data_IF_121728754453
#
_entry.id   IF_121728754453
#
_cell.length_a   1.000
_cell.length_b   1.000
_cell.length_c   1.000
_cell.angle_alpha   90.00
_cell.angle_beta   90.00
_cell.angle_gamma   90.00
#
_symmetry.space_group_name_H-M   'P 1'
#
loop_
_entity.id
_entity.type
_entity.pdbx_description
1 polymer ?
#
# COMPACT_ATOMS: atom_id res chain seq x y z
N UNK A 1 31.90 16.24 27.12
CA UNK A 1 30.89 17.10 28.36
C UNK A 1 30.39 16.54 29.43
N UNK A 2 30.57 16.08 30.41
CA UNK A 2 30.95 17.12 31.19
C UNK A 2 31.38 16.59 32.56
N UNK A 3 32.79 16.69 33.04
CA UNK A 3 33.25 16.06 34.31
C UNK A 3 32.71 16.79 35.35
N UNK A 4 32.34 15.90 36.65
CA UNK A 4 32.13 16.82 38.09
C UNK A 4 33.35 15.78 39.19
N UNK A 5 34.44 16.47 39.01
CA UNK A 5 34.99 16.41 40.50
C UNK A 5 34.63 16.30 41.74
N UNK A 6 34.98 15.62 42.62
CA UNK A 6 34.63 16.23 43.90
C UNK A 6 35.86 15.49 45.08
N UNK A 7 36.69 16.20 44.95
CA UNK A 7 37.76 16.37 46.19
C UNK A 7 37.70 16.60 47.34
N UNK A 8 37.65 15.25 48.23
CA UNK A 8 38.36 15.15 49.72
C UNK A 8 39.50 14.71 50.51
N UNK A 9 40.59 15.19 50.78
CA UNK A 9 41.65 14.61 51.00
C UNK A 9 41.66 14.79 52.59
N UNK A 10 42.55 13.76 52.95
CA UNK A 10 43.65 13.97 54.38
C UNK A 10 42.34 13.36 55.24
N UNK A 11 43.69 12.33 55.30
CA UNK A 11 44.21 11.53 56.67
C UNK A 11 43.09 10.38 57.79
N UNK A 12 43.50 9.12 57.20
CA UNK A 12 43.91 8.45 58.95
C UNK A 12 43.11 7.41 59.04
N UNK A 13 43.00 6.32 58.33
CA UNK A 13 42.40 4.87 59.31
C UNK A 13 42.07 4.20 57.70
N UNK A 14 42.76 3.04 57.86
CA UNK A 14 43.12 1.74 56.79
C UNK A 14 41.52 1.05 57.66
N UNK A 15 40.25 1.58 56.71
CA UNK A 15 39.14 0.19 57.14
C UNK A 15 38.52 -0.01 55.81
N UNK A 16 39.23 -1.04 55.08
CA UNK A 16 39.06 -1.41 54.01
C UNK A 16 37.37 -2.26 54.58
N UNK A 17 36.37 -1.53 54.76
CA UNK A 17 35.59 -2.41 54.68
C UNK A 17 35.09 -3.09 53.05
N UNK A 18 35.05 -4.44 53.70
CA UNK A 18 34.78 -4.92 52.21
C UNK A 18 33.20 -4.58 52.09
N UNK A 19 33.33 -3.47 50.79
CA UNK A 19 32.02 -3.80 49.99
C UNK A 19 31.98 -4.90 49.76
N UNK A 20 30.72 -5.67 50.26
CA UNK A 20 30.23 -7.02 50.12
C UNK A 20 29.10 -6.28 49.15
N UNK A 21 29.08 -6.33 47.97
CA UNK A 21 28.58 -5.94 46.51
C UNK A 21 27.35 -7.54 46.89
N UNK A 22 26.42 -6.80 47.22
CA UNK A 22 25.11 -8.10 46.76
C UNK A 22 25.13 -8.53 45.34
N UNK A 23 24.93 -9.87 45.29
CA UNK A 23 24.89 -10.69 43.97
C UNK A 23 23.32 -10.25 43.74
N UNK A 24 22.63 -9.30 42.72
CA UNK A 24 21.72 -9.21 42.27
C UNK A 24 21.29 -10.26 41.40
N UNK A 25 20.24 -10.64 41.24
CA UNK A 25 19.74 -12.08 40.17
C UNK A 25 18.68 -10.81 39.29
N UNK A 26 19.13 -11.04 37.93
CA UNK A 26 18.18 -10.49 36.87
C UNK A 26 17.71 -11.92 36.41
N UNK A 27 15.54 -11.88 36.80
CA UNK A 27 14.98 -12.66 36.26
C UNK A 27 14.06 -12.13 35.29
N UNK A 28 14.00 -13.16 34.34
CA UNK A 28 13.26 -12.46 32.89
C UNK A 28 12.40 -13.33 33.58
N UNK A 29 10.65 -12.34 33.74
CA UNK A 29 9.43 -12.54 33.66
C UNK A 29 8.29 -12.19 32.57
N UNK A 30 7.75 -12.96 31.92
CA UNK A 30 7.21 -13.00 30.75
C UNK A 30 5.69 -13.33 31.77
N UNK A 31 4.88 -12.38 30.85
CA UNK A 31 3.53 -11.99 31.38
C UNK A 31 2.48 -11.79 30.36
N UNK A 32 1.27 -11.54 30.28
CA UNK A 32 0.29 -10.71 29.45
C UNK A 32 -0.56 -10.28 30.38
N UNK A 33 -1.50 -8.98 29.51
CA UNK A 33 -2.02 -8.12 30.52
C UNK A 33 -3.47 -8.19 29.41
N UNK A 34 -4.32 -7.75 29.82
CA UNK A 34 -5.85 -7.30 28.71
C UNK A 34 -5.35 -5.73 28.57
N UNK A 35 -5.08 -5.52 27.31
CA UNK A 35 -5.25 -4.05 26.85
C UNK A 35 -6.93 -3.77 26.84
N UNK A 36 -7.32 -2.25 26.99
CA UNK A 36 -8.90 -1.91 26.75
C UNK A 36 -8.63 -1.59 25.51
N UNK A 37 -9.86 -1.28 25.17
CA UNK A 37 -9.75 0.06 23.52
C UNK A 37 -9.46 0.90 24.10
N UNK A 38 -9.11 1.53 22.78
CA UNK A 38 -8.44 3.05 22.83
C UNK A 38 -9.88 3.94 22.85
N UNK A 39 -10.73 3.72 22.01
CA UNK A 39 -12.50 3.87 21.90
C UNK A 39 -13.10 2.68 22.11
N UNK A 40 -13.68 2.31 23.00
CA UNK A 40 -14.72 1.27 23.59
C UNK A 40 -15.90 1.42 22.89
N UNK A 41 -16.88 1.06 22.12
CA UNK A 41 -17.87 1.13 21.64
C UNK A 41 -18.98 1.20 23.13
N UNK A 42 -20.11 1.71 22.58
CA UNK A 42 -21.20 1.70 23.79
C UNK A 42 -21.60 0.22 24.26
N UNK A 43 -21.64 -0.34 25.28
CA UNK A 43 -21.83 -1.41 26.27
C UNK A 43 -23.03 -2.25 25.50
N UNK A 44 -24.05 -1.49 24.91
CA UNK A 44 -25.34 -2.30 24.43
C UNK A 44 -24.92 -2.99 23.35
N UNK A 45 -23.92 -2.31 22.32
CA UNK A 45 -23.43 -3.24 21.13
C UNK A 45 -22.59 -4.14 21.28
N UNK A 46 -23.19 -5.23 20.71
CA UNK A 46 -23.09 -6.69 20.74
C UNK A 46 -22.06 -7.39 19.39
N UNK A 47 -22.85 -6.82 18.30
CA UNK A 47 -22.83 -6.84 17.12
C UNK A 47 -21.70 -6.44 16.47
N UNK A 48 -21.42 -6.69 15.09
CA UNK A 48 -20.70 -5.76 14.45
C UNK A 48 -20.68 -6.48 12.94
N UNK A 49 -20.68 -5.66 11.70
CA UNK A 49 -20.72 -5.97 10.85
C UNK A 49 -19.10 -5.29 9.84
N UNK A 50 -19.24 -6.29 9.14
CA UNK A 50 -17.32 -5.05 8.03
C UNK A 50 -18.18 -4.92 6.56
N UNK A 51 -18.24 -4.17 6.10
CA UNK A 51 -18.43 -3.55 4.66
C UNK A 51 -17.23 -3.45 3.91
N UNK A 52 -16.75 -4.12 2.60
CA UNK A 52 -15.71 -3.92 1.94
C UNK A 52 -16.23 -2.91 0.76
N UNK A 53 -15.15 -1.91 0.54
CA UNK A 53 -15.46 -1.14 -0.63
C UNK A 53 -14.47 -0.75 -1.16
N UNK A 54 -14.32 -1.21 -2.66
CA UNK A 54 -13.22 -0.86 -3.36
C UNK A 54 -13.38 0.30 -4.80
N UNK A 55 -13.64 1.17 -4.46
CA UNK A 55 -14.34 2.35 -5.37
C UNK A 55 -13.90 2.56 -6.64
N UNK A 56 -12.60 1.79 -7.22
CA UNK A 56 -11.82 1.93 -8.00
C UNK A 56 -12.77 0.64 -9.28
N UNK A 57 -13.40 -0.11 -8.82
CA UNK A 57 -14.25 -1.35 -8.77
C UNK A 57 -15.20 -0.58 -10.57
N UNK A 58 -15.69 0.26 -9.98
CA UNK A 58 -16.71 0.68 -10.30
C UNK A 58 -15.89 1.66 -11.59
N UNK A 59 -14.85 2.14 -11.87
CA UNK A 59 -14.02 2.84 -12.98
C UNK A 59 -13.53 1.50 -13.86
N UNK A 60 -13.03 0.81 -12.94
CA UNK A 60 -12.89 -0.80 -14.23
C UNK A 60 -13.95 -0.92 -15.20
N UNK A 61 -15.39 -1.10 -14.48
CA UNK A 61 -16.57 -1.44 -15.27
C UNK A 61 -16.74 -0.27 -16.49
N UNK A 62 -16.93 0.87 -15.72
CA UNK A 62 -17.20 2.36 -16.92
C UNK A 62 -15.87 1.94 -17.78
N UNK A 63 -14.58 1.75 -17.28
CA UNK A 63 -13.58 1.37 -18.92
C UNK A 63 -13.82 0.26 -19.53
N UNK A 64 -14.34 -1.02 -19.11
CA UNK A 64 -14.61 -2.17 -20.04
C UNK A 64 -16.00 -1.96 -20.69
N UNK A 65 -17.11 -0.71 -20.04
CA UNK A 65 -18.48 -0.95 -21.48
C UNK A 65 -17.92 0.18 -22.24
N UNK A 66 -16.99 0.97 -21.80
CA UNK A 66 -16.36 2.31 -23.32
C UNK A 66 -15.61 0.93 -24.49
N UNK A 67 -14.55 0.35 -23.73
CA UNK A 67 -14.04 -0.62 -24.52
C UNK A 67 -14.61 -1.29 -24.99
N UNK A 68 -15.92 -2.24 -24.81
CA UNK A 68 -17.22 -2.92 -25.20
C UNK A 68 -17.98 -1.81 -26.56
N UNK A 69 -18.33 -0.64 -26.25
CA UNK A 69 -18.64 0.10 -27.29
C UNK A 69 -17.51 0.73 -28.19
N UNK A 70 -16.34 0.86 -27.99
CA UNK A 70 -15.52 1.09 -29.26
C UNK A 70 -15.12 -0.33 -30.04
N UNK A 71 -15.53 -1.67 -29.56
CA UNK A 71 -15.26 -2.52 -30.06
C UNK A 71 -16.50 -2.81 -31.13
N UNK A 72 -17.82 -2.14 -30.46
CA UNK A 72 -19.05 -2.64 -31.46
C UNK A 72 -18.85 -1.50 -32.48
N UNK A 73 -18.33 -0.32 -32.15
CA UNK A 73 -18.12 0.80 -33.59
C UNK A 73 -17.34 0.60 -34.81
N UNK A 74 -16.44 -0.38 -34.26
CA UNK A 74 -15.19 -0.42 -35.23
C UNK A 74 -15.68 -1.33 -36.69
N UNK A 75 -16.45 -1.73 -36.62
CA UNK A 75 -17.25 -2.24 -38.02
C UNK A 75 -17.77 -1.38 -39.42
N UNK A 76 -18.39 -0.54 -38.45
CA UNK A 76 -19.59 0.46 -38.69
C UNK A 76 -18.48 1.33 -39.31
N UNK A 77 -17.34 1.82 -38.27
CA UNK A 77 -16.62 3.04 -38.95
C UNK A 77 -15.61 2.73 -39.87
N UNK A 78 -14.90 1.00 -40.08
CA UNK A 78 -14.31 0.86 -40.93
C UNK A 78 -15.12 0.58 -42.68
N UNK A 79 -16.31 0.25 -42.60
CA UNK A 79 -17.10 0.43 -43.67
C UNK A 79 -17.68 1.44 -44.15
N UNK A 80 -17.81 2.51 -43.32
CA UNK A 80 -17.92 4.08 -43.54
C UNK A 80 -16.69 4.38 -44.47
N UNK A 81 -15.54 4.50 -43.53
CA UNK A 81 -14.16 4.93 -44.00
C UNK A 81 -13.85 3.94 -45.55
N UNK A 82 -14.51 2.55 -45.50
CA UNK A 82 -14.17 1.86 -47.14
C UNK A 82 -14.99 2.47 -47.97
N UNK A 83 -16.48 3.37 -47.80
CA UNK A 83 -17.28 3.64 -48.80
C UNK A 83 -16.68 5.07 -49.01
N UNK A 84 -15.96 5.56 -47.98
CA UNK A 84 -15.45 7.31 -48.28
C UNK A 84 -14.12 6.78 -49.17
N UNK A 85 -13.27 5.64 -48.85
CA UNK A 85 -11.93 5.65 -49.53
C UNK A 85 -12.43 5.41 -51.50
N UNK A 86 -13.44 4.58 -51.66
CA UNK A 86 -14.02 4.10 -52.98
C UNK A 86 -14.41 5.22 -53.46
N UNK A 87 -15.57 6.52 -52.94
CA UNK A 87 -15.58 7.61 -53.38
C UNK A 87 -14.36 8.57 -53.89
N UNK A 88 -13.43 8.86 -52.57
CA UNK A 88 -11.98 9.66 -53.11
C UNK A 88 -11.18 8.61 -53.52
N UNK A 89 -10.70 7.39 -54.11
CA UNK A 89 -10.31 7.19 -55.46
C UNK A 89 -10.81 7.12 -56.59
N UNK A 90 -12.19 7.12 -56.53
CA UNK A 90 -13.27 7.94 -57.66
C UNK A 90 -12.71 9.06 -58.01
N UNK A 91 -12.73 10.03 -57.60
CA UNK A 91 -12.77 11.27 -57.61
C UNK A 91 -11.31 11.36 -58.11
N UNK A 92 -10.45 11.03 -57.62
CA UNK A 92 -8.67 11.35 -57.85
C UNK A 92 -8.46 10.58 -59.11
N UNK A 93 -9.54 9.72 -59.72
CA UNK A 93 -9.29 9.25 -61.29
C UNK A 93 -9.69 9.98 -61.94
N UNK A 94 -11.03 10.61 -61.75
CA UNK A 94 -11.51 11.78 -62.61
C UNK A 94 -10.97 12.99 -62.65
N UNK A 95 -10.38 13.11 -61.33
CA UNK A 95 -9.15 14.77 -61.55
C UNK A 95 -8.35 14.34 -62.31
N UNK A 96 -7.19 13.40 -62.30
CA UNK A 96 -6.26 12.66 -63.07
C UNK A 96 -6.50 12.79 -64.87
N UNK A 97 -7.61 12.00 -64.55
CA UNK A 97 -8.48 11.96 -66.19
C UNK A 97 -8.23 13.47 -66.89
N UNK A 98 -9.19 14.45 -66.17
CA UNK A 98 -9.68 15.57 -66.51
C UNK A 98 -8.14 16.68 -67.03
N UNK A 99 -7.26 16.22 -65.85
CA UNK A 99 -5.75 16.88 -65.85
C UNK A 99 -5.03 16.07 -67.26
N UNK A 100 -5.30 15.44 -67.57
CA UNK A 100 -4.62 14.64 -68.81
C UNK A 100 -5.34 14.59 -69.78
N UNK A 101 -6.50 15.00 -70.00
CA UNK A 101 -7.38 15.50 -71.24
C UNK A 101 -6.80 16.69 -71.23
N UNK A 102 -6.29 18.04 -70.72
CA UNK A 102 -6.01 19.49 -70.60
C UNK A 102 -4.58 19.59 -70.95
N UNK A 103 -3.73 18.36 -70.48
CA UNK A 103 -2.20 18.17 -70.66
C UNK A 103 -3.12 17.44 -72.08
N UNK A 104 -2.87 16.71 -72.36
CA UNK A 104 -3.08 16.19 -73.84
C UNK A 104 -3.61 17.45 -74.95
N UNK A 105 -4.10 18.31 -74.70
CA UNK A 105 -4.73 19.37 -75.24
C UNK A 105 -3.83 20.77 -75.88
N UNK A 106 -2.83 20.61 -74.65
CA UNK A 106 -1.83 21.52 -74.80
C UNK A 106 -0.84 21.63 -75.57
N UNK A 107 -0.35 22.56 -76.65
CA UNK A 107 0.88 22.51 -77.79
C UNK A 107 2.14 22.09 -77.61
N UNK A 108 3.03 21.26 -78.13
CA UNK A 108 4.25 21.10 -77.95
C UNK A 108 5.13 22.14 -77.55
N UNK A 109 4.85 23.50 -77.86
CA UNK A 109 5.90 24.13 -77.77
C UNK A 109 5.42 24.98 -75.79
N UNK A 110 3.98 24.77 -75.45
CA UNK A 110 3.61 24.93 -74.12
C UNK A 110 4.15 23.74 -73.32
N UNK A 111 3.59 22.82 -73.62
CA UNK A 111 4.54 21.47 -72.76
C UNK A 111 5.75 22.19 -72.38
N UNK A 112 6.79 21.89 -73.50
CA UNK A 112 8.03 22.55 -73.48
C UNK A 112 7.79 23.69 -72.07
N UNK A 113 7.21 24.66 -72.56
CA UNK A 113 7.76 25.68 -71.40
C UNK A 113 6.99 25.42 -69.65
N UNK A 114 5.77 25.09 -69.95
CA UNK A 114 5.53 24.71 -68.63
C UNK A 114 6.38 23.50 -67.43
N UNK A 115 6.98 22.73 -68.72
CA UNK A 115 8.13 21.58 -67.89
C UNK A 115 9.53 22.46 -67.85
N UNK A 116 9.89 23.53 -68.29
CA UNK A 116 11.37 24.20 -67.78
C UNK A 116 11.23 25.21 -67.07
N UNK A 117 9.59 25.94 -66.72
CA UNK A 117 9.27 27.05 -65.67
C UNK A 117 9.00 26.69 -64.81
N UNK A 118 7.99 25.78 -64.74
CA UNK A 118 6.86 25.22 -63.24
C UNK A 118 7.22 24.00 -63.14
N UNK A 119 8.50 23.49 -63.49
CA UNK A 119 8.43 21.75 -63.38
C UNK A 119 7.23 20.80 -63.56
N UNK A 120 5.67 21.25 -64.49
CA UNK A 120 4.83 20.47 -64.72
C UNK A 120 4.68 19.84 -65.64
N UNK A 121 5.21 18.43 -65.07
CA UNK A 121 5.33 17.40 -66.09
C UNK A 121 4.07 16.95 -66.82
N UNK A 122 3.81 15.53 -67.53
CA UNK A 122 2.80 14.86 -67.32
C UNK A 122 2.19 14.29 -66.21
N UNK A 123 0.95 14.51 -65.58
CA UNK A 123 -0.13 14.21 -64.45
C UNK A 123 0.06 12.94 -64.31
N UNK A 124 0.33 12.61 -63.24
CA UNK A 124 0.65 11.36 -62.20
C UNK A 124 -0.88 10.67 -61.50
N UNK A 125 -1.19 9.83 -61.69
CA UNK A 125 -2.47 9.36 -61.04
C UNK A 125 -1.95 8.85 -59.08
N UNK A 126 -2.40 10.22 -58.32
CA UNK A 126 -2.25 9.65 -56.93
C UNK A 126 -3.48 9.05 -56.03
N UNK A 127 -3.34 7.95 -55.48
CA UNK A 127 -4.50 7.55 -54.80
C UNK A 127 -4.55 7.81 -53.26
N UNK A 128 -5.60 7.68 -52.96
CA UNK A 128 -5.67 7.74 -51.56
C UNK A 128 -5.36 6.31 -50.47
N UNK A 129 -4.72 5.93 -49.82
CA UNK A 129 -4.02 4.84 -48.71
C UNK A 129 -5.33 4.57 -49.21
N UNK A 130 -5.90 3.02 -48.09
CA UNK A 130 -6.85 2.63 -48.15
C UNK A 130 -6.91 2.58 -46.34
N UNK A 131 -8.30 2.82 -45.97
CA UNK A 131 -8.17 2.61 -44.59
C UNK A 131 -8.19 1.64 -43.93
N UNK A 132 -7.67 1.59 -42.70
CA UNK A 132 -7.33 0.14 -41.64
C UNK A 132 -8.55 0.12 -40.56
N UNK A 133 -8.56 -1.03 -40.48
CA UNK A 133 -9.33 -1.63 -39.00
C UNK A 133 -8.11 -1.42 -38.03
N UNK A 134 -8.92 -0.11 -37.27
CA UNK A 134 -8.06 -0.18 -35.90
C UNK A 134 -8.88 -0.64 -34.69
N UNK A 135 -8.32 -1.82 -34.09
CA UNK A 135 -9.18 -2.03 -33.13
C UNK A 135 -8.50 -1.00 -31.63
N UNK A 136 -9.47 -0.85 -31.42
CA UNK A 136 -9.50 -0.24 -29.50
C UNK A 136 -8.57 -1.13 -28.67
N UNK A 137 -7.62 -0.86 -28.04
CA UNK A 137 -7.04 -1.28 -27.07
C UNK A 137 -7.30 -1.49 -25.68
N UNK A 138 -7.50 -2.97 -25.18
CA UNK A 138 -8.41 -3.26 -23.79
C UNK A 138 -7.95 -2.12 -22.52
N UNK A 139 -8.40 -1.89 -22.13
CA UNK A 139 -8.51 -0.96 -20.58
C UNK A 139 -7.41 -1.60 -20.03
N UNK A 140 -6.50 -1.16 -19.39
CA UNK A 140 -5.78 -1.57 -17.76
C UNK A 140 -6.77 -1.57 -16.80
N UNK A 141 -6.70 -2.78 -16.38
CA UNK A 141 -8.24 -2.81 -15.20
C UNK A 141 -7.08 -3.17 -14.02
N UNK A 142 -7.57 -2.43 -12.59
CA UNK A 142 -6.83 -3.12 -11.31
C UNK A 142 -7.45 -4.44 -11.52
N UNK A 143 -6.75 -4.78 -10.16
CA UNK A 143 -7.37 -6.26 -9.64
C UNK A 143 -8.65 -6.46 -8.98
N UNK A 144 -10.13 -7.30 -9.26
CA UNK A 144 -11.03 -7.14 -8.57
C UNK A 144 -10.56 -7.87 -7.23
N UNK A 145 -11.15 -7.42 -6.06
CA UNK A 145 -11.09 -7.83 -5.14
C UNK A 145 -12.57 -8.76 -4.32
N UNK A 146 -11.84 -9.72 -3.89
CA UNK A 146 -13.08 -10.93 -3.45
C UNK A 146 -13.44 -10.04 -1.46
N UNK A 147 -14.89 -9.51 -1.65
CA UNK A 147 -15.11 -8.60 -0.56
C UNK A 147 -15.37 -9.30 0.59
N UNK A 148 -15.91 -10.64 -0.19
CA UNK A 148 -16.85 -11.27 1.05
C UNK A 148 -15.87 -12.19 2.12
N UNK A 149 -14.71 -12.70 0.66
CA UNK A 149 -13.59 -12.81 2.00
C UNK A 149 -12.76 -11.70 2.33
N UNK A 150 -12.11 -11.02 1.96
CA UNK A 150 -11.96 -10.04 2.77
C UNK A 150 -12.77 -9.53 4.21
N UNK A 151 -13.83 -9.60 4.28
CA UNK A 151 -14.74 -9.14 4.97
C UNK A 151 -14.53 -10.02 6.33
N UNK A 152 -14.93 -11.64 5.77
CA UNK A 152 -14.78 -12.72 6.27
C UNK A 152 -12.91 -12.66 7.59
N UNK A 153 -11.89 -12.17 7.13
CA UNK A 153 -11.10 -12.28 7.28
C UNK A 153 -11.00 -11.08 8.34
N UNK A 154 -11.38 -10.01 8.69
CA UNK A 154 -11.82 -8.79 9.93
C UNK A 154 -12.42 -9.13 10.95
N UNK A 155 -11.56 -9.04 12.07
CA UNK A 155 -12.50 -9.62 13.12
C UNK A 155 -12.70 -7.61 13.95
N UNK A 156 -13.45 -7.68 15.39
CA UNK A 156 -13.71 -6.81 15.97
C UNK A 156 -13.18 -7.78 17.63
N UNK A 157 -12.30 -7.84 17.96
CA UNK A 157 -12.30 -8.42 19.14
C UNK A 157 -13.77 -8.17 20.48
N UNK A 158 -13.83 -8.61 21.11
CA UNK A 158 -14.98 -8.71 22.33
C UNK A 158 -16.58 -8.41 21.76
N UNK A 159 -16.91 -8.83 20.30
CA UNK A 159 -18.04 -8.82 19.86
C UNK A 159 -18.09 -9.63 18.62
N UNK A 160 -19.53 -9.97 18.42
CA UNK A 160 -20.18 -11.40 17.87
C UNK A 160 -20.15 -10.52 16.46
N UNK A 161 -19.90 -11.24 15.40
CA UNK A 161 -20.60 -10.70 13.87
C UNK A 161 -22.08 -10.74 13.84
N UNK A 162 -22.67 -10.01 13.20
CA UNK A 162 -24.13 -9.90 12.97
C UNK A 162 -24.69 -8.29 12.44
N UNK A 163 -26.04 -8.49 12.02
CA UNK A 163 -26.48 -7.21 11.83
C UNK A 163 -27.00 -6.31 13.47
N UNK A 164 -27.12 -5.46 13.08
CA UNK A 164 -28.20 -4.54 13.66
C UNK A 164 -27.02 -3.74 14.58
N UNK A 165 -25.64 -3.78 14.77
CA UNK A 165 -24.42 -3.36 15.58
C UNK A 165 -23.70 -2.47 14.66
N UNK A 166 -22.45 -2.78 15.18
CA UNK A 166 -21.01 -1.41 14.61
C UNK A 166 -21.31 -2.01 12.89
N UNK A 167 -20.99 -0.76 11.98
CA UNK A 167 -20.65 -0.84 10.85
C UNK A 167 -19.31 -1.00 10.43
N UNK A 168 -18.93 -1.74 10.69
CA UNK A 168 -17.32 -1.66 10.49
C UNK A 168 -17.29 -1.43 8.19
N UNK A 169 -16.51 -0.13 8.17
CA UNK A 169 -16.51 0.19 6.31
C UNK A 169 -14.94 -0.26 6.12
N UNK A 170 -14.76 -0.93 5.41
CA UNK A 170 -12.98 -0.90 5.04
C UNK A 170 -13.36 -0.40 3.23
N UNK A 171 -12.69 0.89 3.54
CA UNK A 171 -11.90 1.22 2.18
C UNK A 171 -10.94 1.02 1.19
N UNK A 172 -10.74 0.34 -0.08
CA UNK A 172 -9.86 -0.05 -0.81
C UNK A 172 -9.27 0.78 -1.59
N UNK A 173 -8.56 2.01 -1.22
CA UNK A 173 -8.71 2.90 -2.70
C UNK A 173 -7.97 2.38 -4.11
N UNK A 174 -6.93 0.95 -3.95
CA UNK A 174 -6.28 0.58 -4.54
C UNK A 174 -5.07 1.22 -4.68
N UNK A 175 -4.14 0.11 -5.49
CA UNK A 175 -3.01 0.89 -5.46
C UNK A 175 -2.43 2.24 -6.27
N UNK A 176 -2.03 3.10 -5.79
CA UNK A 176 -1.27 4.56 -6.76
C UNK A 176 0.43 4.00 -6.91
N UNK A 177 0.86 4.30 -7.97
CA UNK A 177 2.23 3.97 -8.26
C UNK A 177 2.40 4.79 -9.00
N UNK A 178 3.90 5.19 -9.09
CA UNK A 178 4.50 6.56 -10.14
C UNK A 178 4.51 5.87 -11.42
N UNK A 179 4.63 7.03 -12.35
CA UNK A 179 5.02 5.98 -13.66
C UNK A 179 7.18 5.78 -13.35
N UNK A 180 7.46 4.63 -14.00
CA UNK A 180 8.75 4.27 -13.81
C UNK A 180 10.14 5.45 -14.36
N UNK A 181 11.02 5.54 -13.30
CA UNK A 181 12.03 6.75 -12.96
C UNK A 181 12.98 5.80 -13.47
N UNK A 182 14.45 6.62 -14.20
CA UNK A 182 15.31 6.05 -13.73
C UNK A 182 16.04 6.58 -12.26
N UNK A 183 16.22 5.49 -11.98
CA UNK A 183 16.98 4.97 -10.18
C UNK A 183 18.62 6.24 -10.57
N UNK A 184 19.00 7.28 -10.78
CA UNK A 184 19.98 8.56 -10.87
C UNK A 184 20.77 8.55 -9.01
N UNK A 185 19.84 7.79 -8.00
CA UNK A 185 21.14 7.75 -7.01
C UNK A 185 21.36 6.65 -6.32
N UNK A 186 20.79 5.15 -7.32
CA UNK A 186 21.26 3.89 -6.95
C UNK A 186 23.05 3.53 -7.03
N UNK A 187 23.56 3.00 -6.35
CA UNK A 187 25.45 2.59 -6.26
C UNK A 187 25.69 2.18 -7.99
N UNK A 188 24.48 1.23 -8.49
CA UNK A 188 24.34 0.63 -9.77
C UNK A 188 24.55 1.56 -10.57
N UNK A 189 23.95 2.83 -10.63
CA UNK A 189 23.80 3.62 -11.82
C UNK A 189 25.19 4.67 -11.47
N UNK A 190 25.44 4.66 -10.51
CA UNK A 190 27.12 5.53 -10.45
C UNK A 190 28.18 4.69 -10.41
N UNK A 191 27.70 3.22 -10.69
CA UNK A 191 28.73 2.57 -10.82
C UNK A 191 28.97 2.81 -12.84
N UNK A 192 27.72 2.40 -12.96
CA UNK A 192 27.76 2.30 -14.28
C UNK A 192 26.87 3.38 -15.25
N UNK A 193 27.53 4.23 -14.64
CA UNK A 193 27.37 5.76 -15.56
C UNK A 193 27.86 5.79 -16.87
N UNK A 194 28.73 5.28 -17.17
CA UNK A 194 29.14 4.75 -18.39
C UNK A 194 29.06 3.10 -19.48
N UNK A 195 27.52 2.90 -19.08
CA UNK A 195 26.98 1.61 -19.29
C UNK A 195 26.08 1.74 -19.69
N UNK A 196 25.05 2.69 -20.68
CA UNK A 196 24.09 3.29 -21.11
C UNK A 196 22.98 2.15 -21.38
N UNK A 197 23.44 0.92 -21.47
CA UNK A 197 22.49 -0.24 -21.79
C UNK A 197 22.00 -1.02 -20.86
N UNK A 198 21.80 -0.77 -19.32
CA UNK A 198 21.02 -1.21 -18.62
C UNK A 198 20.44 -0.40 -17.24
N UNK A 199 19.63 1.05 -17.42
CA UNK A 199 18.82 1.57 -16.52
C UNK A 199 18.36 0.89 -15.40
N UNK A 200 18.44 1.11 -14.36
CA UNK A 200 17.92 0.84 -13.40
C UNK A 200 16.12 1.46 -12.94
N UNK A 201 15.54 1.10 -13.04
CA UNK A 201 14.13 2.11 -12.97
C UNK A 201 13.74 1.88 -11.65
N UNK A 202 12.49 2.93 -10.79
CA UNK A 202 12.20 2.90 -9.63
C UNK A 202 10.85 3.13 -9.75
N UNK A 203 9.54 2.67 -9.04
CA UNK A 203 8.47 3.49 -8.83
C UNK A 203 8.35 3.66 -7.42
N UNK A 204 7.50 4.72 -7.15
CA UNK A 204 7.63 4.98 -6.16
C UNK A 204 5.74 4.24 -5.79
N UNK A 205 5.22 4.04 -4.98
CA UNK A 205 3.91 3.19 -4.55
C UNK A 205 3.13 3.28 -3.10
N UNK A 206 1.89 3.52 -3.15
CA UNK A 206 1.39 3.17 -1.82
C UNK A 206 0.10 2.40 -2.03
N UNK A 207 -0.66 1.76 -1.09
CA UNK A 207 -2.58 1.30 -1.20
C UNK A 207 -2.82 2.23 0.10
N UNK A 208 -3.39 3.10 0.00
CA UNK A 208 -4.50 3.85 1.06
C UNK A 208 -5.48 3.12 1.69
N UNK A 209 -5.42 2.76 2.26
CA UNK A 209 -7.15 1.70 3.27
C UNK A 209 -7.48 3.01 4.39
N UNK A 210 -9.04 3.28 4.00
CA UNK A 210 -9.60 3.88 4.72
C UNK A 210 -10.47 2.54 6.16
N UNK A 211 -10.57 3.49 6.78
CA UNK A 211 -11.77 2.67 7.94
C UNK A 211 -12.46 3.55 8.81
N UNK A 212 -13.90 3.18 8.61
CA UNK A 212 -15.19 3.94 9.08
C UNK A 212 -15.62 2.84 9.72
N UNK A 213 -16.14 3.77 11.43
CA UNK A 213 -17.08 2.84 12.40
C UNK A 213 -18.06 3.35 12.36
N UNK A 214 -19.45 3.04 12.10
CA UNK A 214 -20.71 3.72 12.45
C UNK A 214 -21.72 3.22 13.46
N UNK A 215 -21.61 3.54 14.63
CA UNK A 215 -22.42 2.82 16.10
C UNK A 215 -23.89 3.10 15.43
N UNK A 216 -24.84 2.23 16.00
CA UNK A 216 -26.33 2.60 16.19
C UNK A 216 -26.50 3.55 17.34
N UNK A 217 -27.29 4.73 17.18
CA UNK A 217 -27.44 5.42 18.70
C UNK A 217 -25.92 6.04 18.96
N UNK A 218 -24.56 6.24 18.59
CA UNK A 218 -23.53 6.56 18.85
C UNK A 218 -23.32 7.59 17.53
N UNK A 219 -23.46 7.27 16.57
CA UNK A 219 -23.38 7.51 14.87
C UNK A 219 -21.76 7.54 14.59
N UNK A 220 -20.92 8.28 14.05
CA UNK A 220 -19.89 8.37 13.69
C UNK A 220 -18.66 8.17 14.45
N UNK A 221 -18.26 7.08 14.67
CA UNK A 221 -16.91 6.66 15.71
C UNK A 221 -15.36 6.98 15.03
N UNK A 222 -15.56 6.58 14.19
CA UNK A 222 -14.40 6.30 13.15
C UNK A 222 -14.53 6.92 11.61
N UNK A 223 -13.68 7.66 11.19
CA UNK A 223 -13.46 7.88 9.64
C UNK A 223 -12.02 8.30 9.32
N UNK A 224 -10.91 7.53 9.04
CA UNK A 224 -9.64 7.65 9.04
C UNK A 224 -9.07 6.31 8.14
N UNK A 225 -8.16 7.30 7.45
CA UNK A 225 -7.19 6.27 6.47
C UNK A 225 -6.15 5.92 7.49
N UNK A 226 -5.64 4.60 7.40
CA UNK A 226 -4.73 3.89 8.39
C UNK A 226 -3.54 5.10 8.18
N UNK A 227 -2.89 5.33 8.62
CA UNK A 227 -1.52 6.37 8.58
C UNK A 227 -0.41 5.46 7.86
N UNK A 228 -0.36 4.00 8.25
CA UNK A 228 0.84 3.51 7.87
C UNK A 228 0.81 2.82 6.24
N UNK A 229 -0.75 2.93 5.69
CA UNK A 229 -0.96 2.54 4.08
C UNK A 229 -0.85 3.59 3.44
N UNK A 230 -0.52 4.49 4.01
CA UNK A 230 -0.64 5.84 3.13
C UNK A 230 0.53 6.56 2.84
N UNK A 231 1.98 5.98 3.23
CA UNK A 231 2.88 6.19 3.11
C UNK A 231 3.50 5.76 1.84
N UNK A 232 4.47 6.04 0.65
CA UNK A 232 5.09 5.64 -0.56
C UNK A 232 5.88 5.05 0.12
N UNK A 233 6.37 3.89 -0.56
CA UNK A 233 7.51 2.54 -0.48
C UNK A 233 8.31 2.86 -1.99
N UNK A 234 9.56 2.98 -1.75
CA UNK A 234 10.21 2.86 -3.00
C UNK A 234 10.61 1.80 -2.92
N UNK A 235 10.56 1.30 -5.00
CA UNK A 235 11.15 -0.19 -4.96
C UNK A 235 11.66 -0.55 -6.53
N UNK A 236 12.59 -0.68 -6.98
CA UNK A 236 13.35 -1.36 -8.16
C UNK A 236 12.34 -2.20 -8.84
N UNK A 237 12.54 -1.82 -10.16
CA UNK A 237 11.83 -2.25 -11.01
C UNK A 237 12.33 -2.21 -12.42
N UNK A 238 11.65 -3.65 -12.71
CA UNK A 238 12.09 -3.81 -14.48
C UNK A 238 10.75 -3.23 -15.36
N UNK A 239 10.15 -2.60 -15.25
CA UNK A 239 9.53 -1.85 -15.90
C UNK A 239 9.92 -0.15 -16.48
N UNK A 240 9.59 0.06 -17.65
CA UNK A 240 10.30 1.08 -17.96
C UNK A 240 9.20 1.87 -18.58
N UNK A 241 9.06 3.56 -18.66
CA UNK A 241 8.10 4.24 -19.35
C UNK A 241 8.04 3.93 -20.90
N UNK A 242 8.67 2.91 -20.96
CA UNK A 242 8.28 2.46 -22.72
C UNK A 242 7.26 1.05 -22.33
N UNK A 243 7.70 0.22 -21.39
CA UNK A 243 6.90 -0.83 -21.12
C UNK A 243 5.38 -0.68 -21.47
N UNK A 244 5.23 -2.30 -22.19
CA UNK A 244 3.74 -2.22 -22.52
C UNK A 244 2.40 -2.38 -21.38
N UNK A 245 1.61 -2.18 -21.51
CA UNK A 245 0.61 -2.38 -20.66
C UNK A 245 0.30 -3.84 -20.04
N UNK A 246 1.02 -4.97 -21.41
CA UNK A 246 0.74 -6.39 -20.08
C UNK A 246 2.21 -6.20 -19.44
N UNK A 247 3.83 -5.63 -19.19
CA UNK A 247 4.51 -5.50 -19.05
C UNK A 247 4.41 -5.01 -17.46
N UNK A 248 3.25 -4.10 -17.45
CA UNK A 248 3.22 -3.04 -16.03
C UNK A 248 2.40 -4.30 -15.27
N UNK A 249 1.52 -4.64 -16.34
CA UNK A 249 0.27 -5.44 -15.59
C UNK A 249 0.94 -7.00 -14.44
N UNK A 250 2.03 -7.26 -15.36
CA UNK A 250 2.61 -8.10 -14.58
C UNK A 250 3.72 -8.51 -13.34
N UNK A 251 3.97 -6.87 -13.48
CA UNK A 251 4.88 -6.44 -12.27
C UNK A 251 4.04 -5.85 -11.11
N UNK A 252 2.90 -5.04 -11.29
CA UNK A 252 2.33 -4.25 -10.97
C UNK A 252 1.07 -5.15 -9.66
N UNK A 253 0.68 -6.09 -10.24
CA UNK A 253 -0.27 -6.73 -10.01
C UNK A 253 0.01 -7.48 -8.50
N UNK A 254 0.97 -8.21 -8.64
CA UNK A 254 1.54 -9.07 -7.63
C UNK A 254 1.93 -8.17 -6.36
N UNK A 255 2.46 -6.99 -6.87
CA UNK A 255 3.04 -5.91 -5.49
C UNK A 255 2.01 -5.72 -5.18
N UNK A 256 0.33 -5.28 -5.90
CA UNK A 256 -0.93 -4.73 -5.54
C UNK A 256 -1.15 -6.03 -4.33
N UNK A 257 -1.46 -7.11 -4.64
CA UNK A 257 -1.97 -8.01 -4.03
C UNK A 257 -1.22 -8.46 -2.67
N UNK A 258 0.25 -8.17 -2.72
CA UNK A 258 1.38 -8.05 -1.43
C UNK A 258 0.58 -6.96 -0.47
N UNK A 259 0.53 -5.94 -0.92
CA UNK A 259 0.01 -4.86 -0.37
C UNK A 259 -1.03 -4.93 0.12
N UNK A 260 -1.95 -5.63 -0.46
CA UNK A 260 -3.40 -5.65 0.06
C UNK A 260 -2.97 -6.79 0.97
N UNK A 261 -2.82 -7.62 1.18
CA UNK A 261 -2.80 -8.85 2.56
C UNK A 261 -1.90 -7.87 3.43
N UNK A 262 -1.14 -7.10 3.40
CA UNK A 262 -0.25 -6.75 4.18
C UNK A 262 -0.80 -5.55 4.93
N UNK A 263 -1.57 -4.70 4.34
CA UNK A 263 -2.53 -3.90 4.93
C UNK A 263 -4.06 -4.51 5.79
N UNK A 264 -4.41 -5.24 4.87
CA UNK A 264 -5.88 -6.27 6.16
C UNK A 264 -4.62 -6.53 7.50
N UNK A 265 -3.73 -6.79 7.33
CA UNK A 265 -3.24 -7.14 8.85
C UNK A 265 -3.08 -5.80 9.72
N UNK A 266 -2.97 -4.88 8.88
CA UNK A 266 -2.49 -3.01 9.43
C UNK A 266 -4.08 -2.88 9.93
N UNK A 267 -4.90 -3.23 9.08
CA UNK A 267 -6.40 -3.01 9.80
C UNK A 267 -7.15 -3.47 10.70
N UNK A 268 -6.41 -5.07 10.62
CA UNK A 268 -6.89 -6.12 11.88
C UNK A 268 -6.46 -5.54 12.71
N UNK A 269 -5.04 -5.09 13.71
CA UNK A 269 -4.13 -4.46 14.23
C UNK A 269 -4.62 -3.13 14.33
N UNK A 270 -5.37 -2.19 13.66
CA UNK A 270 -6.04 -1.09 14.25
C UNK A 270 -7.43 -1.44 14.62
N UNK A 271 -8.08 -2.24 14.18
CA UNK A 271 -9.83 -2.32 15.10
C UNK A 271 -8.78 -3.11 16.49
N UNK A 272 -8.29 -4.16 16.29
CA UNK A 272 -7.86 -4.55 17.64
C UNK A 272 -6.87 -3.24 18.92
N UNK A 273 -6.52 -2.40 18.59
CA UNK A 273 -6.09 -1.52 19.25
C UNK A 273 -7.59 -0.30 19.49
N UNK A 274 -8.33 -0.31 18.69
CA UNK A 274 -9.47 0.80 18.71
C UNK A 274 -10.47 0.16 19.94
N UNK A 275 -11.16 -0.91 19.40
CA UNK A 275 -12.12 -1.62 19.80
C UNK A 275 -12.20 -2.68 20.57
N UNK A 276 -10.83 -3.48 20.13
CA UNK A 276 -10.29 -4.68 20.79
C UNK A 276 -10.35 -4.41 22.24
N UNK A 277 -10.86 -5.80 22.95
CA UNK A 277 -9.84 -6.50 24.01
C UNK A 277 -9.06 -6.91 23.63
N UNK A 278 -7.40 -6.81 23.92
CA UNK A 278 -6.02 -7.65 23.17
C UNK A 278 -5.71 -8.12 24.17
N UNK A 279 -5.53 -9.49 24.63
CA UNK A 279 -4.36 -9.81 25.51
C UNK A 279 -2.77 -9.75 24.89
N UNK A 280 -2.06 -8.96 25.72
CA UNK A 280 -0.60 -8.27 25.18
C UNK A 280 0.61 -9.02 25.60
N UNK A 281 1.54 -9.68 25.03
CA UNK A 281 2.13 -10.34 25.81
C UNK A 281 3.29 -9.62 26.13
N UNK A 282 3.71 -9.52 27.33
CA UNK A 282 4.90 -8.82 27.71
C UNK A 282 6.18 -9.69 28.36
N UNK A 283 7.33 -8.76 28.98
CA UNK A 283 8.35 -9.04 29.65
C UNK A 283 9.18 -8.31 30.45
N UNK A 284 9.18 -8.54 31.82
CA UNK A 284 9.61 -7.46 32.28
C UNK A 284 10.73 -8.14 33.14
N UNK A 285 11.66 -7.41 33.96
CA UNK A 285 12.89 -7.80 34.81
C UNK A 285 12.59 -7.55 36.17
N UNK A 286 12.78 -8.60 37.21
CA UNK A 286 12.65 -8.77 38.45
C UNK A 286 13.89 -9.16 39.00
N UNK A 287 14.25 -8.38 39.86
CA UNK A 287 15.37 -8.06 40.53
C UNK A 287 15.51 -9.08 41.87
N UNK A 288 16.00 -9.92 42.43
CA UNK A 288 16.17 -10.47 43.64
C UNK A 288 17.32 -10.95 44.16
N UNK A 289 17.51 -10.62 45.61
CA UNK A 289 19.18 -10.73 46.33
C UNK A 289 19.41 -12.41 46.49
N UNK A 290 20.64 -13.01 46.09
CA UNK A 290 21.03 -14.33 45.78
C UNK A 290 21.80 -13.96 47.74
N UNK A 291 21.19 -15.05 48.53
CA UNK A 291 21.56 -14.78 49.75
C UNK A 291 23.36 -15.89 49.58
N UNK A 292 24.44 -14.83 50.34
CA UNK A 292 25.34 -15.36 50.14
C UNK A 292 25.98 -15.85 52.07
N UNK A 293 26.30 -14.81 53.09
CA UNK A 293 25.95 -14.80 54.23
C UNK A 293 25.46 -14.41 55.12
N UNK A 294 24.26 -13.90 55.02
CA UNK A 294 23.13 -13.36 55.74
C UNK A 294 21.79 -13.74 54.95
N UNK A 295 20.63 -13.93 55.79
CA UNK A 295 19.65 -14.83 55.22
C UNK A 295 18.80 -13.45 54.92
N UNK A 296 18.24 -13.20 54.17
CA UNK A 296 17.49 -12.32 53.15
C UNK A 296 16.17 -12.74 53.41
N UNK A 297 15.23 -13.07 54.02
CA UNK A 297 14.03 -14.46 53.95
C UNK A 297 12.55 -13.17 53.52
N UNK A 298 12.87 -12.19 52.99
CA UNK A 298 12.02 -11.12 52.92
C UNK A 298 11.78 -10.92 51.10
N UNK A 299 13.07 -11.36 50.44
CA UNK A 299 13.27 -10.64 49.38
C UNK A 299 12.72 -12.01 48.32
N UNK A 300 13.00 -13.16 48.70
CA UNK A 300 12.83 -14.22 48.15
C UNK A 300 10.99 -14.40 48.15
N UNK A 301 10.08 -14.49 49.39
CA UNK A 301 8.40 -14.14 48.99
C UNK A 301 8.32 -12.99 48.26
N UNK A 302 8.83 -11.74 48.69
CA UNK A 302 8.36 -10.54 47.75
C UNK A 302 8.30 -11.17 45.93
N UNK A 303 9.49 -11.73 45.79
CA UNK A 303 9.52 -12.06 44.03
C UNK A 303 9.34 -12.91 44.03
N UNK A 304 8.23 -13.98 44.58
CA UNK A 304 7.12 -15.32 44.56
C UNK A 304 6.03 -14.25 44.16
N UNK A 305 5.74 -13.32 45.03
CA UNK A 305 4.57 -12.60 44.96
C UNK A 305 4.78 -11.92 43.79
N UNK A 306 5.73 -11.47 43.32
CA UNK A 306 6.11 -10.50 42.47
C UNK A 306 5.37 -11.29 40.70
N UNK A 307 6.30 -12.61 40.75
CA UNK A 307 5.79 -13.38 39.89
C UNK A 307 4.07 -14.11 39.47
N UNK A 308 3.83 -14.22 40.76
CA UNK A 308 2.17 -14.44 41.30
C UNK A 308 1.49 -12.99 40.34
N UNK A 309 2.17 -12.53 40.60
CA UNK A 309 0.97 -10.82 40.51
C UNK A 309 1.10 -10.56 39.14
N UNK A 310 2.35 -10.98 38.42
CA UNK A 310 2.37 -10.47 36.75
C UNK A 310 1.83 -11.77 36.40
N UNK A 311 1.81 -13.23 36.56
CA UNK A 311 1.40 -14.06 36.30
C UNK A 311 -0.22 -14.37 36.13
N UNK A 312 -0.53 -13.25 36.82
CA UNK A 312 -2.45 -13.46 37.51
C UNK A 312 -2.82 -12.12 36.44
N UNK A 313 -2.32 -11.21 35.96
CA UNK A 313 -2.91 -9.76 35.42
C UNK A 313 -4.06 -9.79 34.40
N UNK A 314 -3.26 -10.64 33.38
CA UNK A 314 -4.90 -11.37 32.57
C UNK A 314 -6.05 -11.73 32.71
N UNK A 315 -5.85 -12.37 33.87
CA UNK A 315 -6.98 -13.36 34.39
C UNK A 315 -7.62 -13.05 35.48
N UNK A 316 -7.07 -12.81 36.56
CA UNK A 316 -7.83 -12.25 37.71
C UNK A 316 -6.66 -11.10 38.04
N UNK A 317 -6.90 -9.19 37.33
CA UNK A 317 -6.56 -8.51 38.18
C UNK A 317 -7.03 -8.03 39.34
N UNK A 318 -8.13 -8.16 39.74
CA UNK A 318 -8.35 -8.04 41.39
C UNK A 318 -7.35 -9.14 42.35
N UNK A 319 -6.95 -10.27 41.53
CA UNK A 319 -5.94 -10.85 43.36
C UNK A 319 -4.32 -10.73 42.78
N UNK A 320 -3.84 -10.26 40.97
CA UNK A 320 -2.79 -9.73 40.53
C UNK A 320 -2.39 -8.60 41.60
N UNK A 321 -3.53 -7.25 41.93
CA UNK A 321 -3.40 -6.24 42.34
C UNK A 321 -3.07 -6.77 44.34
N UNK A 322 -3.67 -7.84 44.77
CA UNK A 322 -3.16 -8.08 45.96
C UNK A 322 -1.75 -8.41 46.04
N UNK A 323 -1.47 -9.46 45.41
CA UNK A 323 0.20 -10.37 45.24
C UNK A 323 0.86 -8.62 44.71
N UNK A 324 0.34 -7.84 43.88
CA UNK A 324 1.51 -6.43 44.03
C UNK A 324 1.65 -5.53 45.24
N UNK A 325 0.21 -5.41 46.12
CA UNK A 325 0.46 -4.69 47.17
C UNK A 325 1.34 -5.93 48.25
N UNK A 326 1.23 -7.70 48.64
CA UNK A 326 1.59 -8.05 49.32
C UNK A 326 3.79 -8.08 48.66
N UNK A 327 3.96 -7.97 47.33
CA UNK A 327 5.38 -7.87 46.98
C UNK A 327 5.95 -6.97 47.56
N UNK A 328 4.90 -5.19 47.55
CA UNK A 328 5.17 -4.35 47.73
C UNK A 328 5.83 -3.96 49.37
N UNK A 329 4.85 -4.44 50.45
CA UNK A 329 4.99 -4.63 51.12
C UNK A 329 6.28 -5.39 51.87
N UNK A 330 6.59 -6.53 51.04
CA UNK A 330 8.26 -6.98 51.52
C UNK A 330 9.26 -6.62 51.00
N UNK A 331 9.00 -5.99 50.19
CA UNK A 331 9.98 -5.43 49.20
C UNK A 331 10.64 -3.98 50.20
N UNK A 332 9.81 -3.28 50.96
CA UNK A 332 9.82 -1.84 51.64
C UNK A 332 10.55 -2.54 53.32
#
# INVERSE_FOLDING_TARGET
>A
MRNILLLVSAVGSLGTFPVMAQHIADREVKYEYQRLPLTPLDKSIKHYQVVVVAPYEAENDRAQQEYKRALASVDADFAQAEASHAKAVAAAKADYEQKLAEYNKQSLATKMLNKGVLNEGKPVLSLPYPPQKLQPMPPLMRPTVDKDATAGGLKVPGYTRGGQGAVVTVTLYGMEASEPKKDESSAAYLRNATNPNNPTYVIDYRYPVGVKVEVPGQGLVVNETIPATNEYQHQQTAISAYSSPEQRKQEIDPLEAKLRENNLKLVQQYLDSQFGVATVPRTTMLYTIEPKKMTYDEYQPAYEAAIAAYKKLSEEPAAAQQFFATALAQWD
#
